data_IF_800520200210
#
_entry.id   IF_800520200210
#
_cell.length_a   1.000
_cell.length_b   1.000
_cell.length_c   1.000
_cell.angle_alpha   90.00
_cell.angle_beta   90.00
_cell.angle_gamma   90.00
#
_symmetry.space_group_name_H-M   'P 1'
#
loop_
_entity.id
_entity.type
_entity.pdbx_description
1 polymer ?
#
# COMPACT_ATOMS: atom_id res chain seq x y z
N UNK A 1 -11.02 9.78 7.41
CA UNK A 1 -10.31 8.87 6.22
C UNK A 1 -10.85 7.58 6.86
N UNK A 2 -11.23 6.77 6.30
CA UNK A 2 -11.20 5.21 6.56
C UNK A 2 -9.89 5.15 6.18
N UNK A 3 -9.06 3.92 6.91
CA UNK A 3 -8.68 3.14 6.71
C UNK A 3 -8.60 2.01 5.77
N UNK A 4 -7.20 1.50 5.29
CA UNK A 4 -6.97 0.66 4.06
C UNK A 4 -6.80 -0.81 4.40
N UNK A 5 -7.40 -1.62 3.84
CA UNK A 5 -6.11 -3.14 4.30
C UNK A 5 -5.34 -2.83 3.38
N UNK A 6 -4.14 -3.65 4.83
CA UNK A 6 -2.75 -4.32 3.84
C UNK A 6 -2.85 -5.81 3.80
N UNK A 7 -2.10 -5.86 2.48
CA UNK A 7 -1.88 -7.45 2.61
C UNK A 7 -1.04 -7.95 1.71
N UNK A 8 -0.54 -9.06 2.18
CA UNK A 8 0.93 -9.73 1.28
C UNK A 8 0.25 -10.44 0.59
N UNK A 9 0.77 -10.62 -1.09
CA UNK A 9 0.07 -11.51 -2.19
C UNK A 9 1.57 -12.55 -1.69
N UNK A 10 0.78 -13.98 -2.08
CA UNK A 10 1.06 -14.96 -1.39
C UNK A 10 0.80 -16.22 -2.23
N UNK A 11 2.43 -16.27 -3.08
CA UNK A 11 2.19 -17.73 -4.17
C UNK A 11 2.52 -18.65 -3.60
N UNK A 12 1.13 -20.08 -3.89
CA UNK A 12 1.95 -21.08 -2.73
C UNK A 12 2.89 -21.97 -3.62
N UNK A 13 4.09 -22.07 -2.98
CA UNK A 13 4.74 -23.40 -3.46
C UNK A 13 4.15 -24.62 -3.94
N UNK A 14 4.38 -25.57 -5.02
CA UNK A 14 3.77 -26.91 -4.99
C UNK A 14 3.93 -27.83 -4.10
N UNK A 15 3.10 -28.51 -3.33
CA UNK A 15 3.68 -29.16 -2.37
C UNK A 15 3.05 -31.02 -2.97
N UNK A 16 3.85 -31.77 -3.01
CA UNK A 16 3.37 -32.90 -3.56
C UNK A 16 2.67 -32.78 -4.49
N UNK A 17 2.99 -31.95 -5.56
CA UNK A 17 2.77 -31.96 -7.01
C UNK A 17 0.91 -31.21 -7.05
N UNK A 18 0.71 -30.50 -6.08
CA UNK A 18 -0.59 -30.05 -6.12
C UNK A 18 -0.23 -28.42 -6.06
N UNK A 19 -0.96 -27.61 -7.20
CA UNK A 19 -0.74 -26.22 -6.65
C UNK A 19 -2.03 -25.04 -6.65
N UNK A 20 -1.63 -24.78 -5.15
CA UNK A 20 -2.93 -24.27 -4.72
C UNK A 20 -3.11 -22.66 -5.46
N UNK A 21 -4.53 -21.86 -5.76
CA UNK A 21 -4.06 -20.70 -6.02
C UNK A 21 -3.69 -19.75 -5.19
N UNK A 22 -3.17 -18.71 -5.65
CA UNK A 22 -2.43 -17.39 -4.98
C UNK A 22 -3.49 -17.26 -4.04
N UNK A 23 -3.68 -16.52 -2.93
CA UNK A 23 -4.37 -15.49 -2.41
C UNK A 23 -3.48 -14.47 -1.80
N UNK A 24 -4.09 -13.18 -0.91
CA UNK A 24 -3.53 -12.37 -0.34
C UNK A 24 -3.83 -12.35 1.11
N UNK A 25 -3.10 -12.71 1.93
CA UNK A 25 -3.15 -12.74 3.31
C UNK A 25 -3.36 -11.41 4.39
N UNK A 26 -4.22 -10.70 4.69
CA UNK A 26 -4.17 -10.08 5.60
C UNK A 26 -2.58 -9.75 6.34
N UNK A 27 -2.50 -8.51 6.84
CA UNK A 27 -1.78 -7.96 7.42
C UNK A 27 -1.99 -6.86 8.74
N UNK A 28 -3.23 -6.51 8.31
CA UNK A 28 -4.32 -5.38 9.28
C UNK A 28 -4.81 -4.07 8.70
N UNK A 29 -4.67 -3.13 9.50
CA UNK A 29 -5.25 -2.15 8.47
C UNK A 29 -4.18 -0.84 8.68
N UNK A 30 -4.17 0.28 7.50
CA UNK A 30 -3.63 1.70 7.23
C UNK A 30 -4.42 2.31 7.17
N UNK A 31 -3.54 3.79 7.50
CA UNK A 31 -3.84 5.14 6.79
C UNK A 31 -2.75 5.06 5.64
N UNK A 32 -3.86 5.33 4.07
CA UNK A 32 -2.55 5.83 2.76
C UNK A 32 -2.34 7.17 3.27
N UNK A 33 -1.26 7.88 3.68
CA UNK A 33 -0.87 9.26 3.45
C UNK A 33 -0.08 9.61 1.61
N UNK A 34 -0.06 9.40 0.98
CA UNK A 34 0.02 9.58 -0.16
C UNK A 34 1.35 8.52 -0.51
N UNK A 35 2.64 8.56 -0.43
CA UNK A 35 3.49 7.68 -0.29
C UNK A 35 4.10 6.91 0.51
N UNK A 36 3.67 7.05 2.00
CA UNK A 36 3.66 6.43 3.21
C UNK A 36 1.94 5.50 3.44
N UNK A 37 2.41 4.61 4.22
CA UNK A 37 1.25 3.85 4.88
C UNK A 37 1.31 3.79 6.29
N UNK A 38 0.45 4.52 7.17
CA UNK A 38 0.92 4.36 8.43
C UNK A 38 -0.19 3.28 9.33
N UNK A 39 0.32 2.15 10.11
CA UNK A 39 -0.63 1.86 11.00
C UNK A 39 -1.68 1.92 11.69
N UNK A 40 -2.91 1.62 11.24
CA UNK A 40 -3.87 1.99 11.97
C UNK A 40 -4.55 0.94 13.38
N UNK A 41 -4.31 0.06 12.90
CA UNK A 41 -4.84 -1.15 13.55
C UNK A 41 -4.39 -1.70 15.10
N UNK A 42 -4.30 -2.92 15.64
CA UNK A 42 -3.51 -3.15 16.58
C UNK A 42 -1.93 -4.13 15.98
N UNK A 43 -2.41 -4.96 15.01
CA UNK A 43 -1.16 -5.44 13.93
C UNK A 43 -0.39 -4.25 13.53
N UNK A 44 -0.59 -3.48 13.30
CA UNK A 44 0.09 -2.02 12.18
C UNK A 44 0.71 -1.21 13.32
N UNK A 45 0.11 -0.89 14.15
CA UNK A 45 0.84 -0.11 15.24
C UNK A 45 2.23 0.72 15.51
N UNK A 46 2.59 1.73 15.27
CA UNK A 46 3.77 2.12 15.29
C UNK A 46 4.89 1.65 13.99
N UNK A 47 4.18 1.12 12.95
CA UNK A 47 4.54 0.28 11.72
C UNK A 47 4.51 1.41 10.82
N UNK A 48 5.27 2.12 9.57
CA UNK A 48 5.16 2.51 8.57
C UNK A 48 5.76 1.67 7.46
N UNK A 49 5.03 2.09 5.74
CA UNK A 49 5.30 1.35 4.56
C UNK A 49 5.71 2.11 3.76
N UNK A 50 6.30 1.77 2.95
CA UNK A 50 6.40 2.77 1.78
C UNK A 50 5.04 2.28 0.61
N UNK A 51 4.25 2.75 -0.15
CA UNK A 51 3.07 2.32 -1.10
C UNK A 51 3.60 1.34 -2.11
N UNK A 52 3.40 0.57 -2.16
CA UNK A 52 3.32 -0.73 -3.36
C UNK A 52 1.78 -0.21 -4.25
N UNK A 53 1.47 -1.69 -4.63
CA UNK A 53 0.28 -1.52 -5.51
C UNK A 53 -0.99 -1.58 -4.81
N UNK A 54 -2.13 -1.01 -4.98
CA UNK A 54 -3.46 -1.41 -4.93
C UNK A 54 -4.08 -2.02 -5.76
N UNK A 55 -5.29 -3.33 -4.93
CA UNK A 55 -6.14 -3.54 -5.56
C UNK A 55 -7.71 -3.80 -4.87
N UNK A 56 -8.59 -3.73 -5.29
CA UNK A 56 -10.04 -3.22 -4.94
C UNK A 56 -10.45 -5.04 -4.71
N UNK A 57 -11.05 -5.14 -3.33
CA UNK A 57 -11.74 -6.66 -3.29
C UNK A 57 -13.24 -6.37 -4.24
N UNK A 58 -13.37 -6.90 -5.53
CA UNK A 58 -14.16 -6.73 -6.06
C UNK A 58 -14.79 -8.26 -6.50
N UNK A 59 -15.73 -8.82 -7.06
CA UNK A 59 -16.10 -9.96 -7.52
C UNK A 59 -15.48 -9.96 -8.96
N UNK A 60 -14.79 -11.05 -9.59
CA UNK A 60 -14.04 -11.19 -10.85
C UNK A 60 -15.74 -11.23 -11.90
N UNK A 61 -15.57 -10.17 -12.55
CA UNK A 61 -16.63 -10.20 -13.82
C UNK A 61 -16.02 -11.29 -15.03
N UNK A 62 -16.36 -11.01 -16.20
CA UNK A 62 -16.28 -12.26 -17.22
C UNK A 62 -15.02 -11.79 -17.67
N UNK A 63 -14.13 -12.95 -17.93
CA UNK A 63 -12.94 -12.46 -18.85
C UNK A 63 -13.03 -12.24 -20.04
N UNK A 64 -12.35 -10.94 -20.20
CA UNK A 64 -12.19 -10.96 -21.84
C UNK A 64 -10.86 -10.41 -22.21
N UNK A 65 -10.09 -11.37 -22.62
CA UNK A 65 -8.54 -11.46 -22.74
C UNK A 65 -8.18 -10.38 -23.68
N UNK A 66 -7.89 -9.82 -22.43
CA UNK A 66 -7.49 -8.22 -22.89
C UNK A 66 -5.72 -7.52 -22.27
N UNK A 67 -4.48 -7.99 -22.86
CA UNK A 67 -3.07 -7.72 -22.92
C UNK A 67 -2.78 -8.65 -20.82
N UNK A 68 -1.00 -8.70 -21.03
CA UNK A 68 -0.82 -9.11 -20.15
C UNK A 68 -0.91 -8.28 -18.56
N UNK A 69 -0.69 -7.37 -18.71
CA UNK A 69 -1.29 -5.81 -17.65
C UNK A 69 -2.20 -6.47 -16.80
N UNK A 70 -3.65 -6.60 -17.63
CA UNK A 70 -4.95 -7.21 -17.20
C UNK A 70 -5.20 -8.22 -16.87
N UNK A 71 -4.06 -9.15 -17.23
CA UNK A 71 -4.19 -10.62 -16.19
C UNK A 71 -3.72 -10.70 -15.09
N UNK A 72 -2.26 -9.63 -15.36
CA UNK A 72 -1.70 -9.54 -14.02
C UNK A 72 -2.37 -8.94 -12.45
N UNK A 73 -3.34 -8.06 -13.14
CA UNK A 73 -4.50 -7.21 -12.38
C UNK A 73 -5.66 -7.69 -12.21
N UNK A 74 -5.88 -8.71 -12.81
CA UNK A 74 -7.42 -9.63 -12.50
C UNK A 74 -6.82 -10.80 -11.24
N UNK A 75 -5.67 -11.21 -11.50
CA UNK A 75 -4.66 -12.29 -10.83
C UNK A 75 -4.70 -11.81 -9.18
N UNK A 76 -4.34 -10.58 -8.93
CA UNK A 76 -4.39 -9.43 -7.78
C UNK A 76 -6.03 -9.26 -7.73
N UNK A 77 -6.76 -8.75 -8.20
CA UNK A 77 -8.42 -9.11 -7.82
C UNK A 77 -8.65 -9.97 -7.35
N UNK A 78 -8.01 -11.43 -8.12
CA UNK A 78 -8.97 -12.61 -7.83
C UNK A 78 -8.32 -13.15 -6.17
N UNK A 79 -6.87 -12.92 -6.05
CA UNK A 79 -5.95 -13.22 -4.68
C UNK A 79 -6.93 -12.49 -3.39
N UNK A 80 -7.31 -11.43 -3.77
CA UNK A 80 -7.92 -10.39 -2.96
C UNK A 80 -9.30 -11.22 -2.44
N UNK A 81 -10.01 -11.53 -3.58
CA UNK A 81 -11.64 -12.05 -3.17
C UNK A 81 -11.21 -12.79 -2.34
N UNK A 82 -10.13 -14.02 -2.52
CA UNK A 82 -10.14 -14.74 -1.45
C UNK A 82 -9.17 -14.87 -0.29
N UNK A 83 -8.57 -13.14 -0.18
CA UNK A 83 -7.74 -12.94 0.95
C UNK A 83 -9.28 -12.62 1.86
N UNK A 84 -9.28 -13.11 2.88
CA UNK A 84 -10.66 -12.70 4.11
C UNK A 84 -10.83 -11.32 4.38
N UNK A 85 -10.20 -10.36 3.44
CA UNK A 85 -11.11 -8.99 3.28
C UNK A 85 -12.50 -8.65 3.12
N UNK A 86 -12.96 -7.28 3.65
CA UNK A 86 -14.14 -7.35 2.99
C UNK A 86 -14.44 -6.73 1.83
N UNK A 87 -15.95 -6.88 1.21
CA UNK A 87 -16.30 -6.60 -0.20
C UNK A 87 -16.15 -5.34 -0.50
N UNK A 88 -14.99 -5.00 -1.14
CA UNK A 88 -14.93 -3.27 -1.56
C UNK A 88 -13.88 -2.57 -1.07
N UNK A 89 -13.47 -3.24 -0.05
CA UNK A 89 -11.76 -2.69 0.50
C UNK A 89 -10.66 -2.54 0.01
N UNK A 90 -10.26 -1.58 -0.52
CA UNK A 90 -8.86 -1.34 -0.63
C UNK A 90 -7.82 -2.25 -0.28
N UNK A 91 -7.09 -2.74 -1.10
CA UNK A 91 -6.08 -3.90 -0.21
C UNK A 91 -4.69 -2.95 -1.10
N UNK A 92 -3.75 -3.05 0.04
CA UNK A 92 -2.52 -2.11 -0.50
C UNK A 92 -1.82 -3.27 -0.52
N UNK A 93 -1.28 -3.66 -1.75
CA UNK A 93 0.08 -4.84 -1.67
C UNK A 93 0.99 -4.57 -2.01
N UNK A 94 2.28 -5.42 -1.86
CA UNK A 94 3.46 -5.05 -2.18
C UNK A 94 4.04 -3.93 -1.24
N UNK A 95 4.26 -3.69 -0.57
CA UNK A 95 4.30 -2.49 0.87
C UNK A 95 5.53 -2.52 0.85
N UNK A 96 6.63 -1.89 1.19
CA UNK A 96 7.47 -2.30 2.17
C UNK A 96 7.86 -2.02 3.03
N UNK A 97 8.14 -2.49 4.48
CA UNK A 97 8.50 -1.79 5.50
C UNK A 97 9.10 -0.86 5.36
N UNK A 98 8.99 -0.05 6.27
CA UNK A 98 10.25 1.51 6.75
C UNK A 98 10.56 0.92 8.38
N UNK A 99 11.48 0.51 8.41
CA UNK A 99 12.38 0.07 9.74
C UNK A 99 12.15 1.73 9.97
N UNK A 100 11.72 2.46 11.74
CA UNK A 100 11.38 3.19 12.35
C UNK A 100 12.52 3.29 13.43
N UNK A 101 13.78 3.75 12.64
CA UNK A 101 14.85 3.44 13.68
C UNK A 101 16.32 4.08 13.11
N UNK A 102 17.21 3.93 13.85
CA UNK A 102 18.72 5.15 12.99
C UNK A 102 19.10 5.10 11.61
N UNK A 103 18.55 3.83 11.03
CA UNK A 103 18.78 3.58 9.47
C UNK A 103 18.09 4.51 8.60
N UNK A 104 17.38 5.04 9.50
CA UNK A 104 16.53 6.26 8.31
C UNK A 104 17.52 7.78 8.09
N UNK A 105 18.34 8.06 8.50
CA UNK A 105 19.59 8.75 8.78
C UNK A 105 20.62 8.58 7.62
N UNK A 106 20.29 9.61 6.13
CA UNK A 106 21.18 9.61 5.14
C UNK A 106 20.37 8.35 4.62
N UNK A 107 19.63 7.51 4.30
CA UNK A 107 18.78 7.06 3.95
C UNK A 107 18.23 7.02 2.73
N UNK A 108 18.58 6.06 1.54
CA UNK A 108 17.68 6.40 0.14
C UNK A 108 16.28 6.06 -0.39
N UNK A 109 15.67 5.19 1.01
CA UNK A 109 14.34 5.55 1.16
C UNK A 109 13.32 6.20 0.89
N UNK A 110 11.93 5.96 0.86
CA UNK A 110 10.53 7.03 0.56
C UNK A 110 10.65 7.89 1.58
N UNK A 111 11.04 7.08 2.85
CA UNK A 111 11.16 8.22 4.09
C UNK A 111 12.30 8.19 4.95
N UNK A 112 13.39 8.89 5.13
CA UNK A 112 14.98 8.99 5.73
C UNK A 112 14.82 10.58 5.59
N UNK A 113 16.02 10.82 6.91
CA UNK A 113 16.12 11.85 7.76
C UNK A 113 17.85 12.26 6.92
N UNK A 114 17.60 13.84 6.41
CA UNK A 114 18.86 14.50 5.37
C UNK A 114 18.87 15.83 6.47
N UNK A 115 19.99 16.13 6.92
CA UNK A 115 20.63 17.27 8.02
C UNK A 115 19.74 16.92 9.11
N UNK A 116 19.19 16.65 9.77
CA UNK A 116 18.32 15.87 11.21
C UNK A 116 16.93 16.89 10.71
N UNK A 117 16.52 16.70 9.44
CA UNK A 117 15.34 16.84 9.01
C UNK A 117 14.23 15.41 8.39
N UNK A 118 13.57 14.81 8.86
CA UNK A 118 12.76 13.99 8.64
C UNK A 118 11.91 14.26 7.02
N UNK A 119 12.49 13.70 6.09
CA UNK A 119 11.69 14.10 4.53
C UNK A 119 11.02 12.93 4.35
N UNK A 120 10.59 12.95 3.23
CA UNK A 120 9.50 12.59 2.35
C UNK A 120 9.30 12.54 0.65
N UNK A 121 10.30 11.67 -0.20
CA UNK A 121 10.40 11.77 -1.35
C UNK A 121 9.41 10.81 -2.08
N UNK A 122 8.63 11.00 -3.14
CA UNK A 122 7.87 10.25 -3.84
C UNK A 122 8.25 8.89 -4.12
N UNK A 123 9.21 8.81 -4.45
CA UNK A 123 10.13 7.44 -4.96
C UNK A 123 11.22 7.65 -4.67
N UNK A 124 12.08 6.11 -4.34
CA UNK A 124 13.45 5.77 -3.92
C UNK A 124 14.94 6.86 -5.30
N UNK A 125 13.50 6.81 -6.63
CA UNK A 125 14.70 7.15 -7.16
C UNK A 125 14.10 8.79 -7.57
N UNK A 126 13.37 9.49 -6.81
CA UNK A 126 12.61 10.98 -7.04
C UNK A 126 13.97 11.81 -6.28
N UNK A 127 14.40 12.88 -6.97
CA UNK A 127 15.32 13.75 -6.59
C UNK A 127 14.99 15.20 -5.53
N UNK A 128 13.64 14.91 -5.86
CA UNK A 128 13.21 16.16 -4.85
C UNK A 128 12.56 15.28 -3.16
N UNK A 129 12.67 15.83 -2.37
CA UNK A 129 12.07 15.66 -0.83
C UNK A 129 11.39 16.78 -0.58
N UNK A 130 10.56 16.67 0.40
CA UNK A 130 10.08 17.61 1.01
C UNK A 130 9.81 17.10 2.59
N UNK A 131 10.11 18.21 3.42
CA UNK A 131 10.22 18.16 5.07
C UNK A 131 8.91 16.94 4.91
N UNK A 132 9.00 16.18 6.17
CA UNK A 132 7.81 14.83 6.68
C UNK A 132 6.50 16.14 7.22
N UNK A 133 6.82 16.97 8.00
CA UNK A 133 5.88 17.69 8.30
C UNK A 133 5.20 18.34 7.49
N UNK A 134 5.36 18.64 6.39
CA UNK A 134 4.53 19.53 5.70
C UNK A 134 4.07 18.56 4.63
N UNK A 135 5.00 17.28 4.55
CA UNK A 135 4.39 16.65 3.84
C UNK A 135 2.95 15.86 4.30
N UNK A 136 2.80 15.92 5.41
CA UNK A 136 2.05 15.28 6.14
C UNK A 136 0.71 15.72 6.71
N UNK A 137 1.24 17.22 7.00
CA UNK A 137 0.53 18.81 6.63
C UNK A 137 -0.53 18.72 5.57
N UNK A 138 0.18 19.05 4.39
CA UNK A 138 -0.48 18.81 3.07
C UNK A 138 -1.55 17.75 2.83
N UNK A 139 -1.19 16.26 2.75
CA UNK A 139 -1.64 15.43 2.41
C UNK A 139 -3.15 14.94 3.71
N UNK A 140 -3.12 15.46 4.84
CA UNK A 140 -4.00 15.54 5.60
C UNK A 140 -4.77 16.30 5.74
N UNK A 141 -4.04 17.26 5.48
CA UNK A 141 -5.28 18.36 4.75
C UNK A 141 -5.97 18.73 3.13
N UNK A 142 -5.29 17.86 2.58
CA UNK A 142 -6.44 17.21 1.52
C UNK A 142 -7.51 16.22 1.22
N UNK A 143 -7.49 15.35 2.75
CA UNK A 143 -8.19 14.64 3.23
C UNK A 143 -9.56 15.26 3.91
N UNK A 144 -9.19 15.72 4.57
CA UNK A 144 -10.04 16.78 5.39
C UNK A 144 -10.97 17.47 4.92
N UNK A 145 -10.27 18.80 4.10
CA UNK A 145 -10.92 19.14 3.75
C UNK A 145 -10.68 19.33 1.51
N UNK A 146 -11.45 18.59 1.22
CA UNK A 146 -10.70 18.15 -0.51
C UNK A 146 -11.26 19.29 -1.17
N UNK A 147 -10.50 19.82 -2.01
CA UNK A 147 -10.94 21.07 -3.29
C UNK A 147 -12.23 20.33 -3.62
N UNK A 148 -12.98 21.41 -4.39
CA UNK A 148 -14.12 20.95 -4.66
C UNK A 148 -14.14 20.57 -5.83
N UNK A 149 -14.94 18.72 -5.99
CA UNK A 149 -14.84 18.29 -7.29
C UNK A 149 -14.33 17.15 -7.30
N UNK A 150 -13.61 16.69 -6.22
CA UNK A 150 -12.90 15.59 -5.87
C UNK A 150 -13.45 13.86 -5.29
N UNK A 151 -14.52 14.23 -5.01
CA UNK A 151 -15.23 13.01 -4.19
C UNK A 151 -16.54 12.59 -5.41
N UNK A 152 -16.29 12.81 -6.86
CA UNK A 152 -17.58 11.80 -7.57
C UNK A 152 -16.92 10.66 -8.21
#
# INVERSE_FOLDING_TARGET
MPDEALGEYVQPKAVLGIRRDPTMRPLGRVWRVGALLIGSSPETTGRVWATGAITRVTEPGRAQYQSVSAEVRRAYRAAAAKGHFAPGDTVNHGAVPIPVDDTLVGGDGVLFVADDVPSVRWSPAAGTAVPLADYLADRVGLLVDPPRGATD
#
